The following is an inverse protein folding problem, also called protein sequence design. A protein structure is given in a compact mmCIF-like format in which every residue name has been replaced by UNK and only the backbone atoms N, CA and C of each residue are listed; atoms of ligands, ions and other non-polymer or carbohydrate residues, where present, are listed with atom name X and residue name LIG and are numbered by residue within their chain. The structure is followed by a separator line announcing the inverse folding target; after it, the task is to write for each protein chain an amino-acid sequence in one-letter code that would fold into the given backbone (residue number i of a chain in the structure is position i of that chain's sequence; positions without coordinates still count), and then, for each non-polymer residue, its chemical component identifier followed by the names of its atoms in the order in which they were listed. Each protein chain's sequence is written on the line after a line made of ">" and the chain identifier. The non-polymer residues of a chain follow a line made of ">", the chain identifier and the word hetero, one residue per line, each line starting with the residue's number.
data_IF_854178377114
#
_entry.id   IF_854178377114
#
_cell.length_a   1.000
_cell.length_b   1.000
_cell.length_c   1.000
_cell.angle_alpha   90.00
_cell.angle_beta   90.00
_cell.angle_gamma   90.00
#
_symmetry.space_group_name_H-M   'P 1'
#
loop_
_entity.id
_entity.type
_entity.pdbx_description
1 polymer ?
#
# COMPACT_ATOMS: atom_id res chain seq x y z
N UNK A 1 26.98 -5.69 23.48
CA UNK A 1 27.56 -5.48 22.43
C UNK A 1 28.59 -3.92 22.60
N UNK A 2 29.72 -3.35 21.65
CA UNK A 2 31.11 -3.17 21.87
C UNK A 2 30.46 -1.94 22.80
N UNK A 3 31.58 -1.49 24.07
CA UNK A 3 31.35 -0.08 24.38
C UNK A 3 31.58 0.98 23.77
N UNK A 4 31.86 0.94 21.96
CA UNK A 4 32.08 1.83 21.30
C UNK A 4 31.10 1.88 20.85
N UNK A 5 29.76 0.87 20.91
CA UNK A 5 28.54 1.04 20.14
C UNK A 5 27.43 2.08 20.77
N UNK A 6 26.63 2.43 20.15
CA UNK A 6 25.62 3.30 20.89
C UNK A 6 24.59 2.15 21.98
N UNK A 7 23.39 3.02 23.22
CA UNK A 7 23.20 1.76 23.82
C UNK A 7 21.86 1.10 23.05
N UNK A 8 21.78 1.26 22.11
CA UNK A 8 20.26 0.52 21.21
C UNK A 8 21.06 0.74 19.43
N UNK A 9 20.00 0.01 19.03
CA UNK A 9 19.74 -0.53 17.40
C UNK A 9 19.09 0.67 16.67
N UNK A 10 19.40 1.21 15.76
CA UNK A 10 18.24 2.34 14.97
C UNK A 10 17.18 1.34 14.55
N UNK A 11 17.19 0.17 13.40
CA UNK A 11 16.52 -0.79 13.26
C UNK A 11 16.65 -1.97 13.37
N UNK A 12 15.56 -2.99 13.93
CA UNK A 12 15.60 -4.08 13.99
C UNK A 12 14.67 -4.74 12.86
N UNK A 13 15.01 -5.48 11.97
CA UNK A 13 14.43 -6.21 10.77
C UNK A 13 14.34 -7.66 11.23
N UNK A 14 13.14 -8.54 11.33
CA UNK A 14 13.08 -9.95 11.25
C UNK A 14 12.05 -10.31 10.20
N UNK A 15 12.04 -12.03 9.91
CA UNK A 15 11.02 -12.03 9.51
C UNK A 15 9.85 -12.80 10.42
N UNK A 16 9.84 -13.65 11.56
CA UNK A 16 9.37 -13.96 12.90
C UNK A 16 9.15 -12.86 13.37
N UNK A 17 7.38 -12.34 13.83
CA UNK A 17 6.78 -11.62 15.32
C UNK A 17 7.87 -12.35 16.47
N UNK A 18 8.10 -11.45 17.35
CA UNK A 18 8.81 -11.46 18.88
C UNK A 18 7.49 -12.03 19.36
N UNK A 19 7.69 -13.05 20.58
CA UNK A 19 6.60 -13.55 21.14
C UNK A 19 6.30 -12.45 22.27
N UNK A 20 4.72 -12.80 22.77
CA UNK A 20 4.12 -11.35 23.30
C UNK A 20 4.51 -10.05 22.85
N UNK A 21 4.40 -9.60 21.73
CA UNK A 21 4.37 -8.47 21.40
C UNK A 21 3.09 -8.07 21.75
N UNK A 22 2.15 -8.42 21.51
CA UNK A 22 0.43 -8.52 21.99
C UNK A 22 0.34 -7.59 23.54
N UNK A 23 1.48 -8.18 24.38
CA UNK A 23 1.43 -8.13 25.67
C UNK A 23 1.21 -6.59 26.15
N UNK A 24 -0.01 -5.82 26.66
CA UNK A 24 -0.26 -4.48 27.14
C UNK A 24 -0.64 -3.84 25.70
N UNK A 25 -0.43 -4.18 24.30
CA UNK A 25 -0.94 -3.35 23.83
C UNK A 25 -2.90 -3.01 23.36
N UNK A 26 -3.35 -2.08 23.12
CA UNK A 26 -4.66 -2.02 22.62
C UNK A 26 -4.58 -2.15 21.34
N UNK A 27 -3.56 -2.53 20.38
CA UNK A 27 -3.83 -2.62 18.89
C UNK A 27 -3.09 -3.85 17.93
N UNK A 28 -2.19 -4.45 18.93
CA UNK A 28 -2.18 -5.54 18.15
C UNK A 28 -2.28 -6.40 18.93
N UNK A 29 -3.69 -7.41 19.03
CA UNK A 29 -4.21 -8.42 19.64
C UNK A 29 -4.04 -9.46 18.60
N UNK A 30 -3.46 -11.12 19.55
CA UNK A 30 -3.94 -12.10 19.00
C UNK A 30 -3.58 -12.11 17.61
N UNK A 31 -1.99 -11.92 17.84
CA UNK A 31 -1.32 -12.41 16.52
C UNK A 31 -2.08 -14.04 15.72
N UNK A 32 -1.50 -14.37 14.70
CA UNK A 32 -2.17 -15.63 14.17
C UNK A 32 -1.26 -16.89 14.65
N UNK A 33 -0.32 -16.49 14.87
CA UNK A 33 1.10 -17.50 15.21
C UNK A 33 1.48 -17.03 16.93
N UNK A 34 2.45 -17.97 17.66
CA UNK A 34 2.34 -17.84 18.73
C UNK A 34 4.08 -16.86 19.23
N UNK A 35 4.38 -16.25 18.05
CA UNK A 35 5.62 -15.76 17.64
C UNK A 35 7.01 -16.10 18.43
N UNK A 36 7.90 -15.81 18.17
CA UNK A 36 9.60 -16.15 18.45
C UNK A 36 9.81 -15.89 19.92
N UNK A 37 10.21 -16.70 20.47
CA UNK A 37 10.87 -16.59 21.75
C UNK A 37 12.33 -16.12 21.07
N UNK A 38 13.39 -16.51 20.48
CA UNK A 38 14.58 -16.19 20.31
C UNK A 38 14.49 -14.45 19.54
N UNK A 39 13.60 -14.27 19.00
CA UNK A 39 12.83 -12.63 18.61
C UNK A 39 12.41 -11.91 19.49
N UNK A 40 12.02 -12.42 20.81
CA UNK A 40 11.70 -11.32 21.52
C UNK A 40 12.99 -11.17 22.74
N UNK A 41 13.91 -12.36 22.75
CA UNK A 41 14.83 -12.20 23.44
C UNK A 41 16.26 -11.23 22.94
N UNK A 42 15.84 -11.08 21.05
CA UNK A 42 16.98 -10.58 20.57
C UNK A 42 16.25 -9.04 20.97
N UNK A 43 15.19 -8.70 20.48
CA UNK A 43 14.78 -7.08 21.04
C UNK A 43 14.68 -6.68 22.16
N UNK A 44 14.92 -7.40 23.24
CA UNK A 44 14.72 -7.13 24.49
C UNK A 44 16.56 -6.71 24.57
N UNK A 45 17.33 -7.72 24.38
CA UNK A 45 18.62 -6.98 24.05
C UNK A 45 19.01 -6.40 23.29
N UNK A 46 18.70 -6.08 21.81
CA UNK A 46 19.14 -4.99 21.17
C UNK A 46 18.37 -3.43 21.51
N UNK A 47 17.51 -3.41 22.53
CA UNK A 47 16.30 -2.54 21.92
C UNK A 47 16.34 -1.43 21.29
N UNK A 48 16.12 -1.88 20.16
CA UNK A 48 16.02 -0.89 18.39
C UNK A 48 15.04 -0.07 18.70
N UNK A 49 14.88 1.01 17.86
CA UNK A 49 14.16 2.30 18.48
C UNK A 49 12.57 1.44 17.14
N UNK A 50 13.21 1.14 16.05
CA UNK A 50 11.93 0.40 15.24
C UNK A 50 12.47 -0.83 15.04
N UNK A 51 11.05 -1.86 14.93
CA UNK A 51 11.30 -3.28 15.00
C UNK A 51 10.28 -3.99 14.17
N UNK A 52 10.56 -3.54 12.88
CA UNK A 52 9.63 -4.59 11.84
C UNK A 52 9.80 -6.15 11.47
N UNK A 53 8.55 -6.82 11.79
CA UNK A 53 8.63 -8.23 11.78
C UNK A 53 6.93 -8.20 10.19
N UNK A 54 7.03 -9.40 9.98
CA UNK A 54 6.63 -9.55 8.59
C UNK A 54 5.74 -10.86 8.46
N UNK A 55 5.94 -11.64 9.28
CA UNK A 55 5.64 -13.31 8.86
C UNK A 55 4.52 -13.75 9.41
N UNK A 56 3.40 -12.64 10.14
CA UNK A 56 2.15 -12.86 10.38
C UNK A 56 1.08 -12.51 8.69
N UNK A 57 1.68 -11.86 8.06
CA UNK A 57 1.00 -11.20 6.83
C UNK A 57 0.00 -9.98 7.33
N UNK A 58 0.21 -9.92 8.61
CA UNK A 58 -0.57 -8.48 9.35
C UNK A 58 -0.04 -7.23 9.56
N UNK A 59 -0.42 -6.50 9.00
CA UNK A 59 -0.45 -4.89 9.45
C UNK A 59 -0.36 -4.52 10.98
N UNK A 60 0.11 -4.51 11.77
CA UNK A 60 -0.12 -3.73 13.15
C UNK A 60 1.63 -2.85 13.46
N UNK A 61 0.57 -1.67 14.08
CA UNK A 61 1.59 -0.30 14.07
C UNK A 61 0.97 -0.10 15.73
N UNK A 62 2.06 -1.00 17.03
CA UNK A 62 2.30 -1.48 18.13
C UNK A 62 2.48 0.20 18.45
N UNK A 63 1.32 0.26 19.97
CA UNK A 63 2.08 1.57 20.68
C UNK A 63 3.32 1.45 20.94
N UNK A 64 4.56 2.07 21.12
CA UNK A 64 5.61 2.77 21.65
C UNK A 64 5.97 1.73 23.37
N UNK A 65 6.80 1.21 22.88
CA UNK A 65 7.08 0.20 24.73
C UNK A 65 8.60 1.08 24.82
N UNK A 66 8.44 0.61 26.32
CA UNK A 66 9.80 1.45 27.04
C UNK A 66 10.98 -0.17 27.13
N UNK A 67 11.79 0.40 26.91
CA UNK A 67 13.25 -0.57 27.00
C UNK A 67 13.53 -0.68 28.65
N UNK A 68 13.80 -1.71 28.46
CA UNK A 68 14.62 -2.32 30.21
C UNK A 68 15.79 -2.94 30.22
N UNK A 69 16.53 -3.10 31.11
CA UNK A 69 18.08 -3.86 31.42
C UNK A 69 17.52 -5.06 32.10
N UNK A 70 18.70 -6.14 32.02
CA UNK A 70 18.94 -7.12 32.38
C UNK A 70 18.40 -8.35 31.60
N UNK A 71 18.50 -8.04 30.17
CA UNK A 71 18.39 -8.94 29.03
C UNK A 71 19.64 -8.80 28.24
N UNK A 72 20.19 -8.00 28.49
CA UNK A 72 21.70 -8.45 27.45
C UNK A 72 22.82 -8.85 28.65
N UNK A 73 24.38 -8.59 28.23
CA UNK A 73 25.35 -8.79 29.07
C UNK A 73 25.31 -8.13 30.33
N UNK A 74 26.36 -8.93 31.27
CA UNK A 74 26.67 -7.99 32.48
C UNK A 74 26.92 -5.88 32.71
N UNK A 75 27.38 -5.76 31.02
CA UNK A 75 27.66 -4.03 31.32
C UNK A 75 26.98 -3.81 30.30
N UNK A 76 25.77 -3.97 30.21
CA UNK A 76 24.45 -3.60 29.61
C UNK A 76 23.80 -2.23 29.97
N UNK A 77 23.75 -1.91 29.14
CA UNK A 77 23.73 -0.28 29.15
C UNK A 77 22.45 0.08 29.34
N UNK A 78 21.60 1.01 29.94
CA UNK A 78 20.07 1.34 29.59
C UNK A 78 19.88 2.23 28.27
N UNK A 79 18.91 2.01 27.67
CA UNK A 79 18.25 2.60 26.16
C UNK A 79 17.35 3.65 27.20
N UNK A 80 17.20 4.96 26.29
CA UNK A 80 16.72 5.98 27.02
C UNK A 80 15.62 6.05 26.27
N UNK A 81 15.67 5.63 25.06
CA UNK A 81 14.41 5.89 24.07
C UNK A 81 13.16 4.49 23.68
N UNK A 82 12.15 4.66 23.61
CA UNK A 82 11.16 3.55 23.13
C UNK A 82 11.20 3.07 21.89
N UNK A 83 11.06 1.87 21.94
CA UNK A 83 11.03 0.84 20.81
C UNK A 83 9.42 0.86 20.14
N UNK A 84 9.59 1.60 18.94
CA UNK A 84 8.27 0.75 17.77
C UNK A 84 8.21 0.11 16.82
N UNK A 85 7.18 -0.94 17.21
CA UNK A 85 6.98 -2.14 16.61
C UNK A 85 6.20 -2.05 15.51
N UNK A 86 6.80 -2.37 14.48
CA UNK A 86 5.78 -2.50 13.23
C UNK A 86 5.34 -4.06 12.95
N UNK A 87 4.57 -4.59 12.61
CA UNK A 87 4.17 -5.56 11.50
C UNK A 87 3.58 -5.28 10.06
N UNK A 88 4.20 -5.87 9.23
CA UNK A 88 3.80 -5.38 7.79
C UNK A 88 2.44 -6.71 7.59
N UNK A 89 2.16 -6.54 6.84
CA UNK A 89 1.29 -7.30 5.57
C UNK A 89 1.90 -7.86 4.82
N UNK A 90 1.63 -8.75 3.71
CA UNK A 90 2.12 -9.38 2.83
C UNK A 90 1.69 -8.40 1.67
N UNK A 91 3.07 -8.30 0.84
CA UNK A 91 3.05 -7.10 -0.63
C UNK A 91 1.57 -7.75 -1.36
N UNK A 92 1.43 -6.84 -1.83
CA UNK A 92 -0.14 -7.42 -2.93
C UNK A 92 -0.63 -7.99 -1.86
N UNK A 93 -1.17 -8.38 -0.60
CA UNK A 93 -2.32 -8.63 -0.20
C UNK A 93 -4.23 -8.46 -0.58
N UNK A 94 -4.62 -9.57 -0.39
CA UNK A 94 -6.03 -9.30 -1.00
C UNK A 94 -6.93 -8.01 -0.41
N UNK A 95 -6.39 -8.00 0.74
CA UNK A 95 -6.91 -7.35 2.30
C UNK A 95 -6.82 -5.96 2.32
N UNK A 96 -6.05 -5.18 1.17
CA UNK A 96 -5.25 -3.96 1.36
C UNK A 96 -4.19 -3.63 2.29
N UNK A 97 -3.99 -4.43 3.62
CA UNK A 97 -3.22 -3.56 4.54
C UNK A 97 -2.05 -3.30 4.22
N UNK A 98 -1.68 -2.64 4.80
CA UNK A 98 -0.28 -2.00 4.83
C UNK A 98 0.84 -2.72 5.10
N UNK A 99 1.57 -3.36 3.24
CA UNK A 99 2.79 -4.22 3.46
C UNK A 99 3.73 -2.92 3.36
N UNK A 100 4.04 -2.03 3.40
CA UNK A 100 5.51 -0.98 3.63
C UNK A 100 5.15 -0.17 4.49
N UNK A 101 6.07 0.33 5.31
CA UNK A 101 5.86 1.93 6.12
C UNK A 101 7.02 2.64 6.13
N UNK A 102 6.78 4.24 5.53
CA UNK A 102 8.31 5.34 5.11
C UNK A 102 7.61 5.77 6.48
N UNK A 103 8.74 6.43 7.00
CA UNK A 103 9.73 7.20 8.30
C UNK A 103 10.63 8.07 7.90
N UNK A 104 10.43 9.32 8.60
CA UNK A 104 11.83 9.87 8.75
C UNK A 104 12.63 9.59 9.91
N UNK A 105 13.94 9.34 9.69
CA UNK A 105 14.43 8.81 11.30
C UNK A 105 16.17 9.76 11.26
N UNK A 106 16.89 10.22 12.56
CA UNK A 106 17.86 10.73 12.42
C UNK A 106 18.37 9.80 13.14
N UNK A 107 19.70 9.11 12.47
CA UNK A 107 20.33 7.68 13.84
C UNK A 107 20.73 8.21 15.04
N UNK A 108 20.93 7.07 15.65
CA UNK A 108 21.04 6.90 17.04
C UNK A 108 22.51 8.05 17.80
N UNK A 109 23.55 7.62 16.46
CA UNK A 109 24.75 8.52 16.52
C UNK A 109 25.17 9.80 16.56
N UNK A 110 23.79 10.25 16.08
CA UNK A 110 24.07 12.03 15.66
C UNK A 110 22.99 12.49 16.67
N UNK A 111 22.36 12.50 17.83
CA UNK A 111 21.33 13.22 18.39
C UNK A 111 21.10 12.79 19.79
N UNK A 112 21.71 12.31 20.91
CA UNK A 112 21.28 12.19 22.03
C UNK A 112 20.08 12.97 22.52
N UNK A 113 19.23 13.72 22.81
CA UNK A 113 18.41 14.66 22.89
C UNK A 113 17.13 14.55 22.58
N UNK A 114 16.92 13.83 21.45
CA UNK A 114 15.48 13.61 20.76
C UNK A 114 15.25 12.17 21.28
N UNK A 115 15.85 11.64 21.72
CA UNK A 115 15.61 10.26 22.02
C UNK A 115 14.94 9.60 23.22
N UNK A 116 15.00 10.86 24.12
CA UNK A 116 13.75 10.71 25.26
C UNK A 116 12.46 11.12 25.15
N UNK A 117 12.28 11.73 23.93
CA UNK A 117 10.71 12.10 24.07
C UNK A 117 10.13 10.49 23.77
N UNK A 118 9.67 10.69 25.19
CA UNK A 118 8.55 9.53 24.89
C UNK A 118 6.90 10.12 24.61
N UNK A 119 6.39 9.01 23.78
CA UNK A 119 4.69 9.75 23.51
C UNK A 119 4.12 9.11 24.95
N UNK A 120 2.82 9.85 25.08
CA UNK A 120 2.04 9.57 26.02
C UNK A 120 1.25 8.12 26.24
N UNK A 121 1.40 7.81 24.97
CA UNK A 121 0.85 6.31 24.69
C UNK A 121 1.80 4.92 24.84
N UNK A 122 3.39 5.70 25.52
CA UNK A 122 3.99 4.25 25.96
C UNK A 122 3.27 3.53 26.81
N UNK A 123 4.05 2.20 26.17
CA UNK A 123 3.69 0.65 27.09
C UNK A 123 4.97 0.46 27.60
N UNK A 124 4.33 -0.52 28.71
CA UNK A 124 5.65 -1.12 29.60
C UNK A 124 6.26 -2.51 28.59
N UNK A 125 7.55 -2.34 28.13
CA UNK A 125 7.80 -3.99 27.53
C UNK A 125 7.09 -5.26 27.52
N UNK A 126 7.19 -5.55 26.37
CA UNK A 126 5.97 -6.61 26.33
C UNK A 126 6.80 -7.98 27.26
N UNK A 127 8.14 -8.08 26.90
CA UNK A 127 8.85 -9.34 26.67
C UNK A 127 9.42 -9.68 28.54
N UNK A 128 9.09 -9.14 29.27
CA UNK A 128 8.79 -9.22 30.54
C UNK A 128 8.98 -10.20 31.46
N UNK A 129 7.82 -11.15 31.48
CA UNK A 129 7.30 -12.21 31.41
C UNK A 129 8.51 -13.90 30.51
N UNK A 130 8.73 -13.31 29.62
CA UNK A 130 9.34 -14.58 28.45
C UNK A 130 11.39 -14.14 29.31
N UNK A 131 11.16 -13.23 29.27
CA UNK A 131 12.98 -13.04 30.06
C UNK A 131 13.38 -12.77 31.52
N UNK A 132 12.10 -13.01 32.51
CA UNK A 132 12.22 -14.05 33.19
C UNK A 132 12.30 -15.06 33.55
N UNK A 133 11.94 -16.29 32.16
CA UNK A 133 12.00 -17.53 32.25
C UNK A 133 13.62 -17.83 31.65
N UNK A 134 14.04 -16.82 30.61
CA UNK A 134 15.79 -17.02 30.11
C UNK A 134 16.65 -17.10 31.12
N UNK A 135 16.41 -16.09 32.27
CA UNK A 135 17.16 -15.79 33.40
C UNK A 135 17.49 -17.24 34.55
N UNK A 136 16.63 -17.81 34.16
CA UNK A 136 16.81 -19.19 35.43
C UNK A 136 16.81 -20.26 34.76
N UNK A 137 16.88 -20.47 33.13
CA UNK A 137 17.74 -21.82 32.64
C UNK A 137 18.89 -21.78 32.64
N UNK A 138 19.64 -22.58 33.59
CA UNK A 138 20.90 -23.61 33.60
C UNK A 138 20.34 -24.45 32.99
N UNK A 139 20.99 -24.94 32.11
CA UNK A 139 20.65 -26.56 31.58
C UNK A 139 21.01 -27.26 32.68
N UNK A 140 19.98 -28.34 32.87
CA UNK A 140 20.33 -29.84 33.85
C UNK A 140 20.72 -30.72 32.26
N UNK A 141 21.21 -32.11 32.75
CA UNK A 141 21.76 -32.87 32.07
C UNK A 141 20.60 -34.08 31.59
N UNK A 142 20.75 -34.71 30.87
CA UNK A 142 19.28 -35.62 29.96
C UNK A 142 20.01 -37.05 30.69
N UNK A 143 18.84 -38.05 32.04
CA UNK A 143 18.83 -38.84 31.70
C UNK A 143 17.51 -39.30 32.02
N UNK A 144 16.61 -40.28 31.32
CA UNK A 144 15.88 -41.07 31.01
C UNK A 144 15.10 -41.27 32.36
N UNK A 145 13.47 -41.44 32.38
CA UNK A 145 12.50 -42.65 32.05
C UNK A 145 11.14 -41.93 31.86
N UNK A 146 10.90 -42.96 30.91
CA UNK A 146 9.07 -43.38 30.92
C UNK A 146 7.92 -43.23 31.65
N UNK A 147 6.68 -42.95 30.87
CA UNK A 147 5.19 -43.10 31.36
C UNK A 147 4.38 -42.18 30.46
N UNK A 148 3.97 -43.44 29.33
CA UNK A 148 2.93 -43.17 28.60
C UNK A 148 1.57 -42.95 29.41
N UNK A 149 0.54 -41.55 28.99
CA UNK A 149 -0.77 -42.32 28.74
C UNK A 149 -1.74 -41.70 27.60
N UNK A 150 -1.77 -42.18 26.17
CA UNK A 150 -2.83 -41.70 25.36
C UNK A 150 -4.58 -41.72 25.70
N UNK A 151 -5.24 -41.68 25.55
CA UNK A 151 -6.20 -41.91 25.80
C UNK A 151 -7.34 -40.89 24.46
N UNK A 152 -8.14 -41.78 23.82
CA UNK A 152 -8.89 -41.64 22.55
C UNK A 152 -10.70 -41.01 23.01
N UNK A 153 -10.84 -40.01 22.00
CA UNK A 153 -12.27 -39.76 21.90
C UNK A 153 -13.13 -37.83 22.59
N UNK A 154 -13.37 -37.38 21.25
CA UNK A 154 -14.10 -37.77 20.21
C UNK A 154 -14.79 -36.60 19.35
N UNK A 155 -15.06 -36.43 18.14
CA UNK A 155 -15.72 -35.76 16.91
C UNK A 155 -17.08 -35.23 17.87
N UNK A 156 -17.11 -34.00 17.37
CA UNK A 156 -18.54 -33.07 17.25
C UNK A 156 -18.56 -32.42 16.33
N UNK A 157 -19.90 -33.32 15.18
CA UNK A 157 -19.97 -32.74 14.09
C UNK A 157 -21.21 -31.29 14.24
N UNK A 158 -21.00 -30.38 13.60
CA UNK A 158 -22.24 -29.36 13.64
C UNK A 158 -23.38 -29.39 13.26
N UNK A 159 -24.69 -29.28 13.80
CA UNK A 159 -26.18 -29.42 13.96
C UNK A 159 -26.60 -28.97 12.35
N UNK A 160 -27.44 -29.03 11.81
CA UNK A 160 -28.08 -28.67 10.40
C UNK A 160 -29.55 -27.73 10.47
N UNK A 161 -29.52 -26.49 10.25
CA UNK A 161 -30.70 -25.89 10.45
C UNK A 161 -31.73 -25.97 9.15
N UNK A 162 -32.68 -26.48 9.26
CA UNK A 162 -33.78 -26.95 8.00
C UNK A 162 -34.72 -25.38 8.19
N UNK A 163 -33.86 -25.20 6.11
CA UNK A 163 -35.43 -24.28 5.83
C UNK A 163 -36.06 -25.01 5.28
N UNK A 164 -37.37 -23.85 5.80
CA UNK A 164 -38.97 -24.82 5.25
C UNK A 164 -39.20 -23.83 3.96
N UNK A 165 -39.13 -24.88 2.70
CA UNK A 165 -40.43 -24.32 2.00
C UNK A 165 -40.02 -25.86 0.50
N UNK A 166 -40.97 -26.94 0.62
CA UNK A 166 -40.55 -28.08 -0.10
C UNK A 166 -41.15 -27.65 -1.44
N UNK A 167 -40.55 -28.54 -2.70
CA UNK A 167 -40.74 -28.02 -4.16
C UNK A 167 -41.99 -28.34 -4.41
N UNK A 168 -42.43 -27.75 -5.88
CA UNK A 168 -43.46 -27.48 -6.50
C UNK A 168 -44.12 -29.47 -6.35
N UNK A 169 -45.61 -29.45 -6.70
CA UNK A 169 -46.05 -30.93 -7.21
C UNK A 169 -45.98 -30.91 -8.27
N UNK A 170 -45.01 -32.65 -8.43
CA UNK A 170 -44.96 -32.48 -9.94
C UNK A 170 -42.63 -32.90 -10.07
N UNK A 171 -42.67 -32.06 -8.88
CA UNK A 171 -40.66 -32.06 -9.21
C UNK A 171 -40.31 -33.64 -8.36
N UNK A 172 -39.26 -34.24 -8.90
CA UNK A 172 -39.37 -35.44 -8.77
C UNK A 172 -37.52 -35.07 -9.12
N UNK A 173 -36.75 -35.78 -7.89
CA UNK A 173 -35.19 -35.36 -7.98
C UNK A 173 -34.42 -36.35 -8.29
N UNK A 174 -33.91 -35.52 -9.26
CA UNK A 174 -33.33 -36.55 -10.86
C UNK A 174 -32.11 -37.64 -9.77
N UNK A 175 -31.73 -37.73 -8.41
CA UNK A 175 -30.25 -38.10 -7.81
C UNK A 175 -31.05 -39.59 -7.71
N UNK A 176 -32.46 -39.62 -6.65
CA UNK A 176 -33.27 -41.03 -6.34
C UNK A 176 -34.59 -41.31 -7.02
N UNK A 177 -34.53 -40.24 -7.88
CA UNK A 177 -36.32 -40.36 -8.37
C UNK A 177 -37.28 -40.12 -7.16
N UNK A 178 -37.37 -39.88 -6.30
CA UNK A 178 -38.35 -39.72 -5.20
C UNK A 178 -39.04 -37.90 -5.46
N UNK A 179 -40.14 -37.40 -5.06
CA UNK A 179 -40.57 -36.57 -4.96
C UNK A 179 -40.51 -36.41 -3.57
N UNK A 180 -40.95 -35.02 -3.14
CA UNK A 180 -40.83 -34.30 -1.65
C UNK A 180 -39.71 -33.43 -1.07
N UNK A 181 -38.28 -33.39 -1.96
CA UNK A 181 -37.19 -33.13 -1.67
C UNK A 181 -36.42 -31.79 -2.97
N UNK A 182 -35.73 -31.03 -3.32
CA UNK A 182 -34.87 -30.65 -3.92
C UNK A 182 -33.64 -31.09 -4.11
N UNK A 183 -33.26 -31.42 -5.10
CA UNK A 183 -31.61 -32.08 -5.38
C UNK A 183 -29.90 -31.65 -4.30
N UNK A 184 -30.69 -30.89 -3.65
CA UNK A 184 -29.88 -30.55 -2.57
C UNK A 184 -30.11 -30.97 -0.97
N UNK A 185 -30.95 -31.33 -0.64
CA UNK A 185 -31.52 -32.02 0.29
C UNK A 185 -32.09 -33.24 0.02
N UNK A 186 -31.30 -34.14 -1.05
CA UNK A 186 -31.71 -35.24 -1.18
C UNK A 186 -30.78 -36.68 -0.11
N UNK A 187 -32.32 -37.12 0.62
CA UNK A 187 -31.10 -38.21 1.39
C UNK A 187 -30.23 -39.25 1.05
N UNK A 188 -30.03 -39.58 -0.34
CA UNK A 188 -29.47 -40.52 -0.82
C UNK A 188 -28.28 -39.52 -1.94
N UNK A 189 -28.16 -37.86 -1.12
CA UNK A 189 -26.98 -38.17 -1.80
C UNK A 189 -25.77 -38.11 -1.13
N UNK A 190 -24.78 -38.76 -1.43
CA UNK A 190 -23.94 -39.31 -0.91
C UNK A 190 -22.81 -37.82 -0.75
N UNK A 191 -22.99 -37.01 0.28
CA UNK A 191 -22.07 -36.12 0.11
C UNK A 191 -20.88 -35.99 -0.16
N UNK A 192 -20.21 -36.55 -0.82
CA UNK A 192 -18.61 -36.78 -1.62
C UNK A 192 -18.50 -35.44 -2.45
N UNK A 193 -17.62 -35.09 -2.01
CA UNK A 193 -16.99 -33.70 -3.40
C UNK A 193 -17.28 -33.92 -4.44
N UNK A 194 -17.68 -32.94 -5.44
CA UNK A 194 -17.72 -33.75 -6.99
C UNK A 194 -16.51 -33.62 -7.62
N UNK A 195 -16.14 -35.30 -7.63
CA UNK A 195 -15.26 -35.57 -8.62
C UNK A 195 -15.58 -35.38 -10.17
N UNK A 196 -14.68 -34.66 -10.78
CA UNK A 196 -14.69 -34.98 -11.82
C UNK A 196 -14.78 -36.44 -12.53
N UNK A 197 -15.32 -36.17 -13.96
CA UNK A 197 -14.83 -37.22 -14.68
C UNK A 197 -13.93 -37.75 -15.14
N UNK A 198 -13.93 -39.21 -15.23
CA UNK A 198 -12.35 -39.65 -15.64
C UNK A 198 -12.05 -38.96 -16.68
N UNK A 199 -10.61 -38.70 -16.88
CA UNK A 199 -9.80 -38.14 -17.95
C UNK A 199 -10.20 -36.35 -17.79
N UNK A 200 -10.75 -35.70 -17.00
CA UNK A 200 -10.92 -34.36 -16.79
C UNK A 200 -8.94 -34.59 -16.17
N UNK A 201 -8.94 -32.84 -16.39
CA UNK A 201 -7.31 -32.59 -16.25
C UNK A 201 -7.76 -31.18 -15.85
N UNK A 202 -7.03 -30.40 -14.62
CA UNK A 202 -7.24 -28.97 -14.49
C UNK A 202 -6.55 -28.22 -15.21
N UNK A 203 -6.84 -27.11 -15.79
CA UNK A 203 -6.48 -26.13 -16.51
C UNK A 203 -5.52 -25.36 -16.15
N UNK A 204 -5.70 -25.20 -14.34
CA UNK A 204 -4.41 -24.16 -13.37
C UNK A 204 -3.68 -25.16 -13.10
N UNK A 205 -3.24 -26.57 -12.58
CA UNK A 205 -2.38 -26.82 -12.38
C UNK A 205 -1.66 -28.17 -13.07
N UNK A 206 -2.66 -28.65 -14.33
CA UNK A 206 -2.78 -29.78 -15.09
C UNK A 206 -2.65 -31.17 -13.87
N UNK A 207 -3.42 -31.22 -12.82
CA UNK A 207 -3.72 -32.39 -12.25
C UNK A 207 -5.26 -32.79 -12.50
N UNK A 208 -5.51 -34.11 -12.15
CA UNK A 208 -6.45 -34.43 -12.04
C UNK A 208 -7.38 -34.69 -11.53
N UNK A 209 -8.57 -35.01 -10.57
CA UNK A 209 -9.64 -35.01 -9.33
C UNK A 209 -10.30 -34.01 -8.87
N UNK A 210 -9.67 -32.44 -9.19
CA UNK A 210 -10.56 -31.11 -8.90
C UNK A 210 -11.23 -31.08 -10.01
N UNK A 211 -11.98 -29.83 -9.85
CA UNK A 211 -12.57 -28.90 -10.79
C UNK A 211 -11.84 -27.47 -10.37
N UNK A 212 -11.68 -26.97 -11.65
CA UNK A 212 -10.73 -25.66 -11.72
C UNK A 212 -11.47 -24.84 -11.03
N UNK A 213 -12.74 -24.52 -10.50
CA UNK A 213 -13.44 -24.02 -8.93
C UNK A 213 -12.64 -23.88 -8.01
N UNK A 214 -12.26 -25.64 -7.56
CA UNK A 214 -11.79 -26.03 -6.66
C UNK A 214 -10.12 -26.28 -6.66
N UNK A 215 -9.72 -25.93 -7.12
CA UNK A 215 -8.14 -25.95 -7.60
C UNK A 215 -7.57 -25.40 -6.41
N UNK A 216 -6.94 -26.02 -5.43
CA UNK A 216 -5.58 -25.89 -4.18
C UNK A 216 -4.46 -24.51 -4.77
N UNK A 217 -4.31 -25.00 -5.87
CA UNK A 217 -2.63 -24.20 -6.64
C UNK A 217 -3.71 -22.68 -7.42
N UNK A 218 -5.08 -22.72 -7.12
CA UNK A 218 -6.18 -21.72 -8.00
C UNK A 218 -5.42 -19.71 -6.97
N UNK A 219 -5.13 -19.80 -5.76
CA UNK A 219 -5.13 -18.85 -5.11
C UNK A 219 -3.34 -18.23 -4.97
N UNK A 220 -2.47 -19.66 -5.34
CA UNK A 220 -1.03 -19.34 -5.21
C UNK A 220 -0.58 -18.79 -7.25
N UNK A 221 -1.60 -19.18 -8.21
CA UNK A 221 -1.44 -18.88 -9.35
C UNK A 221 -1.97 -17.06 -9.43
N UNK A 222 -3.22 -17.09 -8.69
CA UNK A 222 -3.77 -15.56 -8.35
C UNK A 222 -2.61 -14.93 -7.82
N UNK A 223 -2.07 -15.16 -7.07
CA UNK A 223 -1.31 -14.28 -6.18
C UNK A 223 0.28 -13.72 -7.07
N UNK A 224 0.46 -15.14 -7.52
CA UNK A 224 1.93 -14.73 -8.56
C UNK A 224 1.11 -14.03 -9.53
N UNK A 225 0.21 -14.14 -10.58
CA UNK A 225 0.10 -13.33 -11.68
C UNK A 225 -0.44 -11.61 -10.73
N UNK A 226 -0.75 -11.85 -9.94
CA UNK A 226 -0.80 -10.13 -9.65
C UNK A 226 0.79 -9.53 -9.05
N UNK A 227 1.13 -10.62 -8.65
CA UNK A 227 3.05 -9.97 -7.99
C UNK A 227 3.32 -9.75 -9.65
N UNK A 228 3.27 -10.25 -10.76
CA UNK A 228 3.94 -9.89 -11.84
C UNK A 228 3.23 -8.99 -12.66
N UNK A 229 2.09 -8.60 -12.03
CA UNK A 229 1.52 -7.46 -12.82
C UNK A 229 2.10 -6.11 -12.29
N UNK A 230 2.31 -6.37 -10.62
CA UNK A 230 2.71 -5.04 -9.73
C UNK A 230 4.31 -5.05 -10.19
N UNK A 231 4.94 -5.94 -10.82
CA UNK A 231 6.28 -5.41 -11.03
C UNK A 231 6.80 -5.12 -12.42
N UNK A 232 5.69 -5.46 -13.39
CA UNK A 232 5.58 -4.22 -14.35
C UNK A 232 5.19 -3.23 -14.25
N UNK A 233 4.36 -2.81 -13.01
CA UNK A 233 4.13 -1.92 -13.07
C UNK A 233 4.92 -0.61 -13.00
N UNK A 234 5.14 1.20 -13.57
CA UNK A 234 5.73 1.81 -13.10
C UNK A 234 6.02 2.75 -12.40
N UNK A 235 4.62 2.92 -11.39
CA UNK A 235 4.51 3.61 -10.31
C UNK A 235 4.17 2.94 -8.82
N UNK A 236 4.43 1.61 -9.14
CA UNK A 236 4.53 0.53 -8.13
C UNK A 236 5.61 0.90 -7.17
N UNK A 237 5.56 1.23 -5.73
CA UNK A 237 6.65 0.89 -4.66
C UNK A 237 6.81 -0.46 -4.62
N UNK A 238 6.69 -1.32 -5.09
CA UNK A 238 6.64 -2.92 -4.95
C UNK A 238 7.89 -3.02 -6.00
N UNK A 239 7.24 -2.57 -7.13
CA UNK A 239 8.21 -2.63 -8.31
C UNK A 239 9.64 -2.33 -8.19
N UNK A 240 10.55 -3.23 -8.27
CA UNK A 240 12.22 -2.60 -7.75
C UNK A 240 12.83 -1.81 -9.23
N UNK A 241 12.22 -1.54 -10.23
CA UNK A 241 12.94 -0.95 -11.42
C UNK A 241 11.91 0.80 -11.07
N UNK A 242 11.69 0.54 -10.23
CA UNK A 242 11.07 2.49 -9.89
C UNK A 242 12.12 3.56 -9.54
N UNK A 243 11.87 3.90 -10.47
CA UNK A 243 12.59 5.34 -10.06
C UNK A 243 12.77 5.98 -8.44
N UNK A 244 12.73 5.82 -7.52
CA UNK A 244 12.83 6.11 -6.47
C UNK A 244 13.52 7.34 -6.01
N UNK A 245 14.99 7.42 -6.40
CA UNK A 245 15.16 9.26 -6.66
C UNK A 245 14.40 10.35 -6.52
N UNK A 246 12.99 10.21 -7.52
CA UNK A 246 12.60 11.27 -7.97
C UNK A 246 11.72 11.19 -6.78
N UNK A 247 10.52 10.50 -5.66
CA UNK A 247 10.30 10.03 -4.89
C UNK A 247 10.34 11.43 -4.15
N UNK A 248 9.85 12.67 -3.87
CA UNK A 248 9.95 13.90 -2.80
C UNK A 248 9.13 14.16 -1.59
N UNK A 249 7.80 13.24 -1.60
CA UNK A 249 7.11 12.77 -0.24
C UNK A 249 6.24 11.44 -0.18
N UNK A 250 5.84 11.03 0.79
CA UNK A 250 5.27 9.83 1.24
C UNK A 250 4.64 9.93 2.06
N UNK A 251 3.17 9.45 1.76
CA UNK A 251 2.45 10.10 2.92
C UNK A 251 1.61 8.39 3.00
N UNK A 252 0.36 7.91 3.85
CA UNK A 252 -0.25 7.05 3.91
C UNK A 252 -1.07 6.05 3.12
N UNK A 253 -1.40 7.08 2.00
CA UNK A 253 -2.55 6.14 0.90
C UNK A 253 -1.78 6.63 -0.28
N UNK A 254 -0.97 8.06 -0.04
CA UNK A 254 -0.55 8.83 -1.55
C UNK A 254 1.28 9.06 -1.57
N UNK A 255 1.79 8.74 -2.52
CA UNK A 255 3.36 9.56 -2.58
C UNK A 255 3.33 10.35 -3.83
N UNK A 256 4.24 10.92 -3.72
CA UNK A 256 4.41 12.40 -4.48
C UNK A 256 5.94 12.15 -5.14
N UNK A 257 5.88 12.20 -6.62
CA UNK A 257 7.19 12.56 -7.20
C UNK A 257 7.32 13.29 -7.95
N UNK A 258 8.63 13.73 -8.38
CA UNK A 258 8.88 14.16 -9.54
C UNK A 258 8.90 13.91 -11.23
N UNK A 259 8.37 14.34 -11.96
CA UNK A 259 7.37 13.96 -13.48
C UNK A 259 9.05 13.34 -13.96
N UNK A 260 8.86 12.21 -14.30
CA UNK A 260 10.41 11.68 -15.30
C UNK A 260 10.52 12.54 -16.56
N UNK A 261 11.17 12.93 -17.04
CA UNK A 261 10.85 14.43 -18.27
C UNK A 261 9.89 15.49 -18.13
N UNK A 262 10.43 16.53 -16.99
CA UNK A 262 9.19 17.15 -16.65
C UNK A 262 8.68 18.61 -18.04
N UNK A 263 7.70 18.42 -18.05
CA UNK A 263 7.31 20.24 -19.22
C UNK A 263 7.67 21.06 -18.50
N UNK A 264 8.05 21.22 -17.27
CA UNK A 264 8.81 22.73 -16.59
C UNK A 264 10.39 22.21 -16.30
N UNK A 265 11.17 22.89 -17.27
CA UNK A 265 12.88 22.54 -17.14
C UNK A 265 13.21 23.49 -15.68
N UNK A 266 13.88 22.65 -14.89
CA UNK A 266 15.02 23.79 -13.51
C UNK A 266 15.85 24.66 -14.05
N UNK A 267 15.94 24.65 -15.95
CA UNK A 267 16.21 26.19 -16.32
C UNK A 267 15.73 27.05 -17.28
N UNK A 268 14.19 26.71 -17.19
CA UNK A 268 13.19 27.69 -17.43
C UNK A 268 13.40 28.67 -16.61
N UNK A 269 13.09 30.38 -17.17
CA UNK A 269 12.92 31.28 -15.75
C UNK A 269 11.61 31.56 -15.32
N UNK A 270 11.73 31.87 -14.11
CA UNK A 270 11.26 31.71 -12.68
C UNK A 270 10.03 30.79 -12.54
N UNK A 271 10.75 29.69 -11.94
CA UNK A 271 10.22 28.27 -12.04
C UNK A 271 10.60 27.72 -10.95
N UNK A 272 9.29 27.12 -10.19
CA UNK A 272 9.39 26.19 -8.69
C UNK A 272 10.80 25.70 -8.95
N UNK A 273 11.60 25.68 -8.01
CA UNK A 273 13.02 24.87 -8.04
C UNK A 273 12.69 23.01 -8.20
N UNK A 274 13.39 22.77 -9.06
CA UNK A 274 13.21 21.43 -9.15
C UNK A 274 11.65 21.23 -10.21
N UNK A 275 11.84 22.28 -11.22
CA UNK A 275 10.83 22.52 -12.33
C UNK A 275 8.95 22.39 -11.78
N UNK A 276 9.16 21.74 -10.44
CA UNK A 276 7.64 21.31 -9.74
C UNK A 276 6.73 20.50 -10.55
N UNK A 277 6.88 20.12 -11.55
CA UNK A 277 5.79 18.92 -12.27
C UNK A 277 6.04 17.99 -11.63
N UNK A 278 5.02 17.61 -10.84
CA UNK A 278 4.62 16.50 -10.06
C UNK A 278 3.27 15.48 -10.24
N UNK A 279 3.91 14.33 -9.96
CA UNK A 279 2.72 13.10 -9.90
C UNK A 279 2.66 12.63 -8.75
N UNK A 280 1.33 12.91 -8.29
CA UNK A 280 0.89 12.39 -7.19
C UNK A 280 -0.05 10.71 -7.02
N UNK A 281 0.49 9.73 -6.58
CA UNK A 281 0.32 8.16 -7.07
C UNK A 281 -0.46 7.85 -5.69
N UNK A 282 -1.61 7.16 -5.98
CA UNK A 282 -1.67 5.92 -4.08
C UNK A 282 -0.55 5.12 -4.46
N UNK A 283 -0.63 4.44 -3.41
CA UNK A 283 0.65 3.95 -2.12
C UNK A 283 0.24 2.58 -3.11
N UNK A 284 -1.44 2.26 -2.79
CA UNK A 284 -1.66 0.87 -3.52
C UNK A 284 -2.39 0.78 -4.93
N UNK A 285 -1.90 -0.03 -5.42
CA UNK A 285 -2.24 -0.17 -6.75
C UNK A 285 -3.91 -0.37 -6.83
N UNK A 286 -3.98 1.18 -7.63
CA UNK A 286 -5.77 1.14 -8.02
C UNK A 286 -5.12 1.43 -9.66
N UNK A 287 -6.28 1.00 -10.32
CA UNK A 287 -5.83 1.24 -12.56
C UNK A 287 -6.56 2.81 -12.19
N UNK A 288 -7.41 3.50 -11.11
CA UNK A 288 -8.43 4.77 -11.62
C UNK A 288 -8.72 5.01 -10.28
N UNK A 289 -8.66 6.36 -9.48
CA UNK A 289 -9.42 6.49 -8.31
C UNK A 289 -10.41 6.16 -7.94
N UNK A 290 -11.52 5.97 -8.94
CA UNK A 290 -12.88 5.39 -8.95
C UNK A 290 -13.06 4.15 -8.59
N UNK A 291 -11.93 3.01 -7.87
CA UNK A 291 -11.48 1.84 -7.99
C UNK A 291 -10.79 1.73 -6.72
N UNK A 292 -10.59 2.45 -5.95
CA UNK A 292 -10.35 2.50 -4.43
C UNK A 292 -11.86 2.58 -3.86
N UNK A 293 -11.83 1.60 -2.89
CA UNK A 293 -12.90 0.82 -1.69
C UNK A 293 -13.17 2.27 -1.39
N UNK A 294 -14.75 2.32 -0.56
CA UNK A 294 -15.40 3.06 -0.07
C UNK A 294 -15.00 3.58 1.16
N UNK A 295 -14.31 2.40 2.32
CA UNK A 295 -13.73 2.27 3.15
C UNK A 295 -12.48 2.92 3.28
N UNK A 296 -11.70 3.25 2.10
CA UNK A 296 -10.16 4.06 2.24
C UNK A 296 -10.31 5.31 1.43
N UNK A 297 -11.68 5.26 0.54
CA UNK A 297 -11.34 6.53 -0.24
C UNK A 297 -12.30 8.05 0.63
N UNK A 298 -12.21 8.42 1.59
CA UNK A 298 -12.52 9.43 2.46
C UNK A 298 -11.08 9.95 2.95
N UNK A 299 -10.05 9.17 2.89
CA UNK A 299 -8.70 8.86 4.03
C UNK A 299 -7.45 9.28 2.61
N UNK A 300 -7.84 8.69 1.46
CA UNK A 300 -7.09 9.06 0.06
C UNK A 300 -7.84 10.28 -0.35
N UNK A 301 -8.65 11.07 -0.81
CA UNK A 301 -9.10 12.33 -1.18
C UNK A 301 -8.75 13.40 -0.25
N UNK A 302 -8.76 12.95 1.50
CA UNK A 302 -8.43 14.06 2.48
C UNK A 302 -7.01 14.30 1.87
N UNK A 303 -6.13 13.30 1.82
CA UNK A 303 -4.33 13.46 1.87
C UNK A 303 -4.17 14.12 0.15
N UNK A 304 -4.85 13.46 -0.95
CA UNK A 304 -5.10 14.24 -1.97
C UNK A 304 -5.27 16.08 -1.77
N UNK A 305 -6.49 16.42 -1.46
CA UNK A 305 -6.71 17.59 -0.97
C UNK A 305 -5.76 18.50 -0.10
N UNK A 306 -4.87 17.52 0.90
CA UNK A 306 -3.84 17.98 1.42
C UNK A 306 -2.28 18.31 0.47
N UNK A 307 -2.17 17.19 -0.27
CA UNK A 307 -1.03 17.33 -1.01
C UNK A 307 -1.11 18.80 -2.08
N UNK A 308 -2.37 18.58 -2.60
CA UNK A 308 -2.71 20.00 -3.57
C UNK A 308 -2.84 21.95 -2.54
N UNK A 309 -3.44 21.75 -1.52
CA UNK A 309 -3.10 22.46 -0.65
C UNK A 309 -1.66 23.17 -0.61
N UNK A 310 -1.22 21.87 0.04
CA UNK A 310 0.71 22.32 -0.19
C UNK A 310 1.52 22.53 -1.18
N UNK A 311 0.91 22.46 -2.27
CA UNK A 311 1.77 22.54 -3.48
C UNK A 311 1.24 23.87 -4.06
N UNK A 312 -0.05 24.17 -3.92
CA UNK A 312 -0.64 25.80 -3.99
C UNK A 312 -0.26 26.50 -3.31
N UNK A 313 0.06 26.64 -1.69
CA UNK A 313 0.88 27.37 -1.52
C UNK A 313 2.60 27.54 -1.63
N UNK A 314 3.23 26.54 -2.23
CA UNK A 314 4.40 26.18 -2.69
C UNK A 314 4.53 27.10 -3.78
N UNK A 315 3.67 26.83 -4.80
CA UNK A 315 3.78 27.34 -6.22
C UNK A 315 3.51 29.07 -5.88
N UNK A 316 2.65 29.23 -5.23
CA UNK A 316 2.29 30.69 -4.86
C UNK A 316 3.69 31.73 -4.72
N UNK A 317 4.05 31.46 -3.96
CA UNK A 317 5.74 31.81 -3.44
C UNK A 317 6.67 32.08 -4.77
N UNK A 318 6.18 31.27 -5.76
CA UNK A 318 7.20 31.48 -7.18
C UNK A 318 6.44 31.86 -8.07
N UNK A 319 4.96 32.93 -7.72
CA UNK A 319 4.35 33.73 -8.86
C UNK A 319 3.64 32.66 -10.29
N UNK A 320 3.39 31.23 -9.25
CA UNK A 320 2.90 30.26 -9.95
C UNK A 320 1.64 29.53 -9.57
N UNK A 321 0.62 29.12 -10.64
CA UNK A 321 -0.61 28.23 -9.96
C UNK A 321 -0.29 26.99 -10.13
N UNK A 322 -1.82 26.28 -9.98
CA UNK A 322 -1.04 25.05 -10.58
C UNK A 322 -2.06 24.59 -11.50
N UNK A 323 -2.33 23.17 -12.42
CA UNK A 323 -2.63 22.62 -13.36
C UNK A 323 -2.83 21.17 -13.01
N UNK A 324 -4.00 20.81 -12.46
CA UNK A 324 -4.34 19.46 -11.93
C UNK A 324 -5.08 18.73 -13.04
N UNK A 325 -4.45 17.56 -13.50
CA UNK A 325 -5.57 16.72 -14.05
C UNK A 325 -5.07 15.04 -13.82
N UNK A 326 -6.30 14.21 -14.32
CA UNK A 326 -6.09 12.86 -14.36
C UNK A 326 -6.94 11.90 -15.19
N UNK A 327 -6.19 11.22 -15.78
CA UNK A 327 -6.64 9.88 -16.36
C UNK A 327 -7.73 8.54 -16.17
N UNK A 328 -8.88 9.11 -15.36
CA UNK A 328 -9.27 7.35 -14.91
C UNK A 328 -9.46 6.51 -16.48
N UNK A 329 -8.52 5.97 -17.02
CA UNK A 329 -9.39 4.93 -17.88
C UNK A 329 -8.59 3.56 -17.56
N UNK A 330 -9.98 2.42 -17.36
CA UNK A 330 -9.18 1.41 -16.91
C UNK A 330 -7.97 0.66 -17.92
N UNK A 331 -6.47 0.47 -17.95
CA UNK A 331 -5.85 -0.12 -18.61
C UNK A 331 -4.93 -1.52 -17.47
N UNK A 332 -4.51 -1.73 -18.14
CA UNK A 332 -4.13 -3.36 -17.99
C UNK A 332 -2.80 -2.77 -16.89
N UNK A 333 -2.35 -2.12 -17.56
CA UNK A 333 -1.01 -1.33 -17.02
C UNK A 333 -0.69 -0.18 -16.22
N UNK A 334 -1.98 0.11 -16.26
CA UNK A 334 -2.60 1.62 -15.50
C UNK A 334 -2.04 1.90 -13.88
N UNK A 335 -1.57 2.66 -13.69
CA UNK A 335 -1.36 3.11 -12.35
C UNK A 335 -2.21 4.27 -11.98
N UNK A 336 -3.10 4.56 -11.57
CA UNK A 336 -3.95 6.31 -11.18
C UNK A 336 -3.08 6.97 -10.67
N UNK A 337 -2.85 7.93 -10.97
CA UNK A 337 -1.88 9.10 -10.73
C UNK A 337 -2.65 10.94 -11.06
N UNK A 338 -2.31 11.59 -10.32
CA UNK A 338 -2.32 12.86 -11.03
C UNK A 338 -1.55 13.37 -11.13
N UNK A 339 -1.23 14.48 -12.10
CA UNK A 339 -0.01 15.30 -12.92
C UNK A 339 -0.59 16.81 -12.10
N UNK A 340 0.19 17.26 -11.46
CA UNK A 340 0.04 18.67 -11.16
C UNK A 340 1.04 19.62 -11.48
N UNK A 341 0.83 20.42 -12.63
CA UNK A 341 2.28 21.17 -13.27
C UNK A 341 2.06 22.34 -12.88
N UNK A 342 3.08 23.20 -12.46
CA UNK A 342 3.12 24.91 -12.29
C UNK A 342 2.98 25.89 -13.43
N UNK A 343 2.15 26.48 -13.49
CA UNK A 343 1.17 27.38 -14.40
C UNK A 343 1.96 28.98 -13.98
N UNK A 344 2.21 29.54 -14.92
CA UNK A 344 2.53 30.94 -14.31
C UNK A 344 1.44 31.51 -14.34
N UNK A 345 1.37 32.73 -13.13
CA UNK A 345 -0.29 33.16 -13.16
C UNK A 345 -0.96 34.12 -14.22
N UNK A 346 0.29 34.94 -15.20
CA UNK A 346 0.04 35.64 -16.12
C UNK A 346 -0.73 35.01 -17.17
N UNK A 347 -0.42 33.32 -17.12
CA UNK A 347 -1.28 32.33 -18.06
C UNK A 347 -2.26 31.58 -17.47
N UNK A 348 -2.68 31.91 -16.24
CA UNK A 348 -4.22 30.92 -15.46
C UNK A 348 -5.09 31.26 -16.39
N UNK A 349 -5.48 32.50 -16.80
CA UNK A 349 -6.29 32.58 -17.71
C UNK A 349 -7.02 32.38 -19.00
N UNK A 350 -5.89 32.03 -19.40
CA UNK A 350 -5.58 31.21 -20.57
C UNK A 350 -5.96 29.66 -20.67
N UNK A 351 -5.85 29.24 -19.57
CA UNK A 351 -6.32 27.75 -19.45
C UNK A 351 -7.41 27.02 -20.42
N UNK A 352 -8.13 27.66 -19.57
CA UNK A 352 -9.69 27.57 -20.25
C UNK A 352 -9.61 27.54 -21.93
N UNK A 353 -9.58 28.15 -22.43
CA UNK A 353 -9.56 28.42 -24.06
C UNK A 353 -9.13 27.49 -24.29
N UNK A 354 -7.31 27.22 -23.69
CA UNK A 354 -6.66 26.62 -24.59
C UNK A 354 -6.95 24.92 -24.72
N UNK A 355 -7.39 24.49 -23.57
CA UNK A 355 -7.86 23.61 -22.92
C UNK A 355 -9.24 22.58 -24.21
N UNK A 356 -10.19 23.87 -24.33
CA UNK A 356 -11.52 24.18 -25.26
C UNK A 356 -11.18 23.81 -26.45
N UNK A 357 -9.85 24.48 -27.22
CA UNK A 357 -9.00 24.45 -28.15
C UNK A 357 -8.21 22.93 -28.29
N UNK A 358 -8.01 22.93 -27.61
CA UNK A 358 -7.25 21.50 -27.86
C UNK A 358 -8.25 20.64 -27.83
N UNK A 359 -8.98 20.72 -27.20
CA UNK A 359 -9.92 19.16 -26.93
C UNK A 359 -10.94 19.40 -28.34
N UNK A 360 -11.56 20.76 -29.13
CA UNK A 360 -11.83 20.79 -30.48
C UNK A 360 -11.35 20.24 -31.44
N UNK A 361 -10.14 20.36 -30.97
CA UNK A 361 -9.11 19.95 -32.46
C UNK A 361 -8.47 18.29 -32.18
N UNK A 362 -9.01 17.87 -30.94
CA UNK A 362 -9.14 16.25 -31.13
C UNK A 362 -10.83 15.43 -31.10
N UNK A 363 -11.78 16.62 -31.43
CA UNK A 363 -12.58 15.80 -31.77
C UNK A 363 -13.88 15.74 -30.55
N UNK A 364 -13.59 16.64 -29.41
CA UNK A 364 -14.14 16.33 -28.52
C UNK A 364 -14.47 17.73 -27.64
N UNK A 365 -15.50 17.96 -26.16
CA UNK A 365 -15.89 18.93 -25.54
C UNK A 365 -15.56 18.82 -24.16
N UNK A 366 -14.57 19.42 -23.48
CA UNK A 366 -14.59 19.77 -22.48
C UNK A 366 -15.89 20.26 -21.18
N UNK A 367 -16.18 20.00 -20.51
CA UNK A 367 -17.42 20.40 -19.42
C UNK A 367 -17.37 19.97 -17.65
N UNK A 368 -17.75 21.00 -17.60
CA UNK A 368 -18.50 21.39 -15.85
C UNK A 368 -19.65 20.11 -15.22
N UNK A 369 -19.09 19.04 -15.77
CA UNK A 369 -20.05 17.48 -15.22
C UNK A 369 -18.82 16.75 -14.68
N UNK A 370 -19.07 16.18 -13.57
CA UNK A 370 -18.40 14.59 -13.14
C UNK A 370 -19.32 13.40 -13.58
N UNK A 371 -18.39 12.64 -13.92
CA UNK A 371 -19.18 11.51 -14.17
C UNK A 371 -20.34 10.98 -13.42
N UNK A 372 -21.86 10.35 -13.67
CA UNK A 372 -22.47 10.26 -12.22
C UNK A 372 -22.38 8.55 -12.30
N UNK A 373 -21.61 7.90 -12.74
CA UNK A 373 -21.39 6.48 -12.88
C UNK A 373 -19.95 6.31 -12.67
N UNK A 374 -19.40 5.81 -11.56
CA UNK A 374 -18.39 5.59 -11.21
C UNK A 374 -17.80 4.86 -12.24
N UNK A 375 -18.20 3.96 -12.32
CA UNK A 375 -17.78 3.39 -13.70
C UNK A 375 -17.65 3.76 -14.96
N UNK A 376 -17.63 5.03 -15.77
CA UNK A 376 -17.37 5.74 -16.64
C UNK A 376 -16.07 5.89 -16.60
N UNK A 377 -15.15 6.29 -17.78
CA UNK A 377 -13.99 6.43 -18.39
C UNK A 377 -14.11 8.04 -18.62
N UNK A 378 -12.92 8.95 -18.06
CA UNK A 378 -13.26 10.15 -17.95
C UNK A 378 -11.68 10.59 -18.26
N UNK A 379 -11.46 11.97 -18.84
CA UNK A 379 -10.84 12.87 -18.93
C UNK A 379 -10.99 14.12 -17.61
N UNK A 380 -9.90 14.64 -16.66
CA UNK A 380 -10.57 15.67 -15.59
C UNK A 380 -9.49 16.64 -15.91
N UNK A 381 -9.67 17.83 -15.83
CA UNK A 381 -8.57 19.13 -15.72
C UNK A 381 -9.35 20.23 -14.60
N UNK A 382 -8.43 20.26 -13.36
CA UNK A 382 -8.87 21.28 -12.38
C UNK A 382 -7.66 21.92 -12.61
N UNK A 383 -8.69 23.38 -13.09
CA UNK A 383 -8.15 24.89 -13.35
C UNK A 383 -7.91 25.68 -11.92
N UNK A 384 -6.86 26.69 -11.97
CA UNK A 384 -6.29 27.44 -11.10
C UNK A 384 -7.82 28.08 -10.22
N UNK A 385 -8.86 28.70 -10.80
CA UNK A 385 -9.72 29.32 -10.07
C UNK A 385 -11.08 28.32 -10.12
N UNK A 386 -10.74 27.22 -9.55
CA UNK A 386 -11.61 26.18 -9.12
C UNK A 386 -12.10 25.43 -9.98
N UNK A 387 -12.63 25.65 -11.07
CA UNK A 387 -12.78 25.13 -11.91
C UNK A 387 -13.18 23.71 -12.13
N UNK A 388 -13.29 23.13 -12.65
CA UNK A 388 -13.28 21.31 -13.07
C UNK A 388 -13.99 21.48 -14.40
N UNK A 389 -13.07 21.04 -15.46
CA UNK A 389 -13.27 20.06 -16.95
C UNK A 389 -13.04 19.04 -17.26
N UNK A 390 -14.36 18.43 -17.73
CA UNK A 390 -14.56 16.91 -17.98
C UNK A 390 -15.13 16.86 -19.24
N UNK A 391 -14.33 15.40 -19.53
CA UNK A 391 -14.30 15.14 -20.66
C UNK A 391 -14.91 13.42 -20.58
N UNK A 392 -16.26 12.92 -20.51
CA UNK A 392 -16.68 11.45 -20.36
C UNK A 392 -16.77 10.94 -21.31
N UNK A 393 -15.65 10.07 -20.99
CA UNK A 393 -15.25 8.61 -22.63
C UNK A 393 -16.54 7.39 -23.09
N UNK A 394 -16.60 7.85 -24.46
CA UNK A 394 -17.38 6.44 -24.57
C UNK A 394 -16.72 5.41 -24.58
N UNK A 395 -17.46 4.27 -24.47
CA UNK A 395 -16.86 2.79 -24.65
C UNK A 395 -16.05 2.86 -25.57
N UNK A 396 -14.63 2.36 -25.76
CA UNK A 396 -14.00 1.84 -26.58
C UNK A 396 -13.54 3.22 -27.60
N UNK A 397 -13.49 5.10 -27.31
CA UNK A 397 -12.93 5.90 -27.78
C UNK A 397 -11.80 5.99 -27.52
N UNK A 398 -10.85 6.34 -29.01
CA UNK A 398 -9.71 6.68 -28.84
C UNK A 398 -9.76 7.50 -28.25
N UNK A 399 -8.67 8.18 -27.02
CA UNK A 399 -8.32 9.17 -26.14
C UNK A 399 -6.87 9.30 -26.04
N UNK A 400 -6.05 10.55 -26.34
CA UNK A 400 -4.86 10.81 -26.32
C UNK A 400 -4.31 10.78 -24.92
N UNK A 401 -4.13 9.98 -24.47
CA UNK A 401 -3.22 9.92 -22.63
C UNK A 401 -1.88 10.56 -22.42
N UNK A 402 -1.61 11.62 -23.52
CA UNK A 402 -1.32 12.60 -23.21
C UNK A 402 -1.96 13.88 -23.19
N UNK A 403 -3.14 14.27 -23.17
CA UNK A 403 -4.24 15.50 -23.55
C UNK A 403 -3.41 16.37 -22.34
N UNK A 404 -3.91 16.00 -21.22
CA UNK A 404 -3.17 16.93 -19.66
C UNK A 404 -2.14 17.60 -20.12
N UNK A 405 -0.82 16.63 -20.87
CA UNK A 405 0.31 16.90 -21.22
C UNK A 405 0.01 18.30 -22.03
N UNK A 406 -0.18 17.60 -23.28
CA UNK A 406 -0.75 18.78 -24.48
C UNK A 406 -1.21 20.03 -24.70
N UNK A 407 -2.06 20.18 -23.38
CA UNK A 407 -2.62 21.13 -22.91
C UNK A 407 -1.89 22.27 -22.38
N UNK A 408 -1.05 21.33 -21.25
CA UNK A 408 -0.01 22.30 -20.03
C UNK A 408 1.23 22.48 -21.31
N UNK A 409 1.55 22.08 -22.32
CA UNK A 409 3.23 22.40 -23.08
C UNK A 409 2.30 23.74 -23.68
N UNK A 410 1.33 23.54 -24.54
CA UNK A 410 0.40 24.90 -24.62
C UNK A 410 0.43 26.35 -24.65
N UNK A 411 0.19 26.08 -23.47
CA UNK A 411 0.09 26.80 -22.10
C UNK A 411 1.10 27.77 -21.98
N UNK A 412 2.30 26.53 -21.57
CA UNK A 412 3.82 27.02 -21.56
C UNK A 412 4.53 27.77 -22.53
N UNK A 413 4.13 27.56 -23.85
CA UNK A 413 4.83 27.78 -25.13
C UNK A 413 5.62 26.55 -25.46
N UNK A 414 5.19 25.69 -25.19
CA UNK A 414 6.39 24.69 -25.08
C UNK A 414 6.35 23.34 -26.09
N UNK A 415 5.72 23.51 -27.40
CA UNK A 415 4.75 22.65 -28.09
C UNK A 415 5.50 21.62 -27.90
N UNK A 416 7.05 21.14 -28.16
CA UNK A 416 8.05 20.57 -28.31
C UNK A 416 8.22 19.46 -27.41
N UNK A 417 7.54 20.19 -25.63
CA UNK A 417 7.84 19.53 -24.70
C UNK A 417 6.38 18.37 -24.54
N UNK A 418 5.51 18.23 -25.47
CA UNK A 418 4.04 17.37 -25.51
C UNK A 418 4.56 15.71 -25.19
N UNK A 419 5.71 15.79 -25.89
CA UNK A 419 6.59 13.91 -25.72
C UNK A 419 7.30 14.26 -24.79
N UNK A 420 7.24 13.66 -23.67
CA UNK A 420 8.01 13.34 -22.03
C UNK A 420 9.43 12.62 -22.87
N UNK A 421 9.01 12.10 -24.32
CA UNK A 421 10.71 11.48 -24.41
C UNK A 421 11.40 12.18 -25.02
N UNK A 422 11.19 13.54 -25.03
CA UNK A 422 11.57 14.52 -25.79
C UNK A 422 12.60 15.66 -24.50
N UNK A 423 11.87 15.76 -23.78
CA UNK A 423 12.15 16.26 -22.04
C UNK A 423 13.15 15.47 -21.66
N UNK A 424 14.19 14.57 -21.82
CA UNK A 424 15.10 13.61 -21.45
C UNK A 424 15.75 14.21 -20.25
N UNK A 425 16.27 13.75 -19.49
CA UNK A 425 17.42 13.86 -18.36
C UNK A 425 18.14 12.70 -17.96
N UNK A 426 19.17 13.11 -17.24
CA UNK A 426 20.26 12.50 -17.01
C UNK A 426 19.41 12.11 -15.23
N UNK A 427 20.07 10.86 -14.69
CA UNK A 427 19.75 10.58 -13.30
C UNK A 427 20.17 11.49 -12.62
N UNK A 428 21.74 12.14 -12.81
CA UNK A 428 22.13 13.27 -11.65
C UNK A 428 21.08 14.71 -11.82
N UNK A 429 20.64 14.80 -13.19
CA UNK A 429 19.85 16.25 -13.42
C UNK A 429 18.45 16.36 -12.41
N UNK A 430 18.22 14.50 -12.42
CA UNK A 430 17.09 14.36 -11.86
C UNK A 430 17.04 14.18 -10.24
N UNK A 431 18.42 13.37 -10.24
CA UNK A 431 18.43 13.59 -8.63
C UNK A 431 18.71 15.31 -8.20
N UNK A 432 19.44 16.14 -8.24
CA UNK A 432 19.73 17.40 -7.91
C UNK A 432 18.38 17.99 -8.73
N UNK A 433 16.93 17.96 -9.31
CA UNK A 433 16.27 18.36 -9.71
C UNK A 433 15.23 18.32 -8.01
N UNK A 434 15.19 16.51 -8.03
CA UNK A 434 14.52 16.03 -6.53
C UNK A 434 15.14 16.71 -5.77
N UNK A 435 16.15 16.87 -5.17
CA UNK A 435 16.98 17.63 -3.94
C UNK A 435 16.06 18.65 -3.76
N UNK A 436 16.71 19.85 -4.85
CA UNK A 436 15.76 21.15 -4.83
C UNK A 436 14.72 21.29 -5.36
N UNK A 437 13.79 20.47 -5.02
CA UNK A 437 12.57 20.37 -4.82
C UNK A 437 11.70 20.16 -3.17
N UNK A 438 12.84 19.17 -3.17
CA UNK A 438 12.85 18.70 -1.51
C UNK A 438 13.12 19.57 -0.51
N UNK A 439 13.83 20.48 -0.91
CA UNK A 439 14.43 21.19 -0.19
C UNK A 439 13.32 22.59 -0.10
N UNK A 440 12.76 23.04 -0.84
CA UNK A 440 11.67 23.82 -0.59
C UNK A 440 10.26 23.86 0.00
N UNK A 441 9.59 22.14 -0.68
CA UNK A 441 8.73 21.49 -0.47
C UNK A 441 8.75 21.32 1.05
N UNK A 442 9.97 20.69 1.64
CA UNK A 442 9.62 20.39 3.55
C UNK A 442 9.05 21.09 4.65
N UNK A 443 8.62 22.40 4.16
CA UNK A 443 7.71 23.58 5.15
C UNK A 443 6.45 23.35 4.73
N UNK A 444 5.54 22.70 3.48
CA UNK A 444 4.61 22.21 2.85
C UNK A 444 4.19 20.84 3.03
N UNK A 445 5.39 20.42 3.35
CA UNK A 445 5.39 18.66 3.15
C UNK A 445 4.07 17.72 3.76
N UNK A 446 2.69 17.35 3.89
CA UNK A 446 1.72 16.87 4.51
C UNK A 446 2.01 15.80 5.31
N UNK A 447 2.80 14.81 4.74
CA UNK A 447 3.59 13.61 5.32
C UNK A 447 4.30 13.73 6.13
N UNK A 448 5.10 14.88 6.96
CA UNK A 448 6.06 15.36 7.86
C UNK A 448 5.54 15.43 9.01
#
# INVERSE_FOLDING_TARGET
>A
MPITTPPGVDILVTHLWPKGIEHGSKVCQNPPNQGSEAMAQLAAALKPRYYFAAAEDIFCEREPYKNVTGFGPPDERPAEHATRFIGLGDALNSTKQRWFYAFNMEPLSKSPATLSDTPSNTTECPFTQEAATAASKKRPHPEDESGGNFFWGGQQDPKPTGNKNGPPAGYVCKVCNEPGHYLQNCPQKTAGPRKPKDGYVCKICNEPGHFIQDCPAKAQNQAQREAEKLESCWFCLANPKLEKHLIVSIGTEMYATLAKGPLVSSQDKNVVPGGGHIILVPVTHYSTLNKVPEETKPQLDNEIENYKKALRSLYAEYDQDMLVFELSRQSFMGHAHLQIIPIPKDKSNLIEEIAQQAARQEGFQLKEQLPTNPNSNYFKLDLPDGKTLVHIMQPRERFNLQFGRVVAAKILGHPEREDWKTCKQTMEEEKEDTKAFKDVFKKYDPSV
#
